data_IF_724723288246
#
_entry.id   IF_724723288246
#
_cell.length_a   1.000
_cell.length_b   1.000
_cell.length_c   1.000
_cell.angle_alpha   90.00
_cell.angle_beta   90.00
_cell.angle_gamma   90.00
#
_symmetry.space_group_name_H-M   'P 1'
#
loop_
_entity.id
_entity.type
_entity.pdbx_description
1 polymer ?
#
# COMPACT_ATOMS: atom_id res chain seq x y z
N UNK A 1 21.75 28.70 34.15
CA UNK A 1 22.68 28.42 33.50
C UNK A 1 22.64 30.10 32.50
N UNK A 2 23.54 30.25 32.06
CA UNK A 2 23.43 31.68 30.53
C UNK A 2 22.66 30.90 29.18
N UNK A 3 22.06 32.02 28.83
CA UNK A 3 21.32 31.81 27.73
C UNK A 3 22.07 30.61 26.77
N UNK A 4 23.53 31.03 26.60
CA UNK A 4 24.36 30.50 25.11
C UNK A 4 25.01 28.97 26.12
N UNK A 5 24.83 29.10 26.88
CA UNK A 5 25.36 27.88 27.84
C UNK A 5 24.04 26.69 27.40
N UNK A 6 22.88 27.55 27.75
CA UNK A 6 21.61 26.72 27.58
C UNK A 6 21.15 26.06 26.19
N UNK A 7 21.78 27.22 25.23
CA UNK A 7 21.35 27.12 23.75
C UNK A 7 22.32 25.91 23.07
N UNK A 8 23.86 25.53 23.21
CA UNK A 8 24.72 24.66 23.38
C UNK A 8 24.55 23.41 24.54
N UNK A 9 23.53 23.54 24.81
CA UNK A 9 23.10 22.18 25.71
C UNK A 9 22.45 21.83 24.82
N UNK A 10 21.23 22.10 24.12
CA UNK A 10 20.56 21.55 23.33
C UNK A 10 20.88 20.08 21.93
N UNK A 11 20.59 19.87 22.11
CA UNK A 11 20.21 18.39 20.53
C UNK A 11 20.24 19.35 19.53
N UNK A 12 21.22 19.26 18.59
CA UNK A 12 21.27 19.33 17.09
C UNK A 12 20.57 18.23 16.55
N UNK A 13 20.10 18.51 15.53
CA UNK A 13 20.18 17.31 14.23
C UNK A 13 20.23 18.15 13.03
N UNK A 14 20.84 17.28 12.05
CA UNK A 14 20.58 17.60 10.46
C UNK A 14 19.03 17.63 9.97
N UNK A 15 18.63 18.61 9.25
CA UNK A 15 17.10 18.58 8.63
C UNK A 15 17.45 17.58 7.44
N UNK A 16 16.62 16.77 7.10
CA UNK A 16 16.06 15.86 5.66
C UNK A 16 14.97 16.44 5.17
N UNK A 17 14.61 16.25 4.05
CA UNK A 17 13.62 16.27 3.52
C UNK A 17 13.51 15.37 1.93
N UNK A 18 12.47 14.14 1.57
CA UNK A 18 12.16 13.89 0.68
C UNK A 18 10.61 13.82 0.56
N UNK A 19 10.18 13.44 -1.12
CA UNK A 19 9.33 13.46 -1.41
C UNK A 19 8.82 12.23 -1.88
N UNK A 20 7.53 11.18 -1.73
CA UNK A 20 7.22 10.28 -1.76
C UNK A 20 6.57 10.39 -3.42
N UNK A 21 6.75 10.13 -4.19
CA UNK A 21 5.44 10.04 -5.69
C UNK A 21 5.39 8.41 -6.06
N UNK A 22 4.29 8.25 -6.15
CA UNK A 22 3.65 6.93 -7.14
C UNK A 22 3.39 7.20 -8.78
N UNK A 23 3.24 6.60 -9.49
CA UNK A 23 2.80 6.60 -10.52
C UNK A 23 1.27 5.92 -10.56
N UNK A 24 0.56 5.93 -11.49
CA UNK A 24 -1.15 5.71 -11.44
C UNK A 24 -1.47 4.32 -11.39
N UNK A 25 -0.16 3.22 -11.72
CA UNK A 25 -0.42 1.29 -11.16
C UNK A 25 0.20 1.85 -10.06
N UNK A 26 0.44 2.73 -8.97
CA UNK A 26 1.32 2.77 -7.81
C UNK A 26 2.63 2.29 -7.92
N UNK A 27 3.12 2.16 -8.15
CA UNK A 27 4.91 2.04 -8.30
C UNK A 27 5.36 3.62 -7.73
N UNK A 28 6.60 3.26 -6.95
CA UNK A 28 7.14 4.24 -6.79
C UNK A 28 8.01 4.88 -7.31
N UNK A 29 8.37 5.96 -7.41
CA UNK A 29 9.60 6.96 -8.06
C UNK A 29 10.52 6.67 -7.32
N UNK A 30 11.89 6.29 -7.89
CA UNK A 30 13.01 5.91 -6.80
C UNK A 30 13.99 6.26 -7.95
N UNK A 31 15.08 7.21 -7.31
CA UNK A 31 16.41 7.88 -7.86
C UNK A 31 17.32 7.23 -7.68
N UNK A 32 19.13 6.89 -8.74
CA UNK A 32 19.87 6.51 -8.57
C UNK A 32 20.84 7.42 -8.71
N UNK A 33 21.50 7.62 -6.96
CA UNK A 33 22.09 9.19 -7.45
C UNK A 33 23.70 8.80 -7.68
N UNK A 34 24.21 9.52 -8.17
CA UNK A 34 25.79 9.51 -8.95
C UNK A 34 26.29 9.36 -7.73
N UNK A 35 26.27 9.74 -6.65
CA UNK A 35 27.41 9.64 -5.49
C UNK A 35 27.09 8.47 -4.75
N UNK A 36 26.25 7.56 -5.08
CA UNK A 36 26.24 6.12 -4.57
C UNK A 36 25.44 5.36 -5.54
N UNK A 37 26.02 4.80 -6.84
CA UNK A 37 25.06 4.17 -7.72
C UNK A 37 25.29 2.90 -6.84
N UNK A 38 23.63 2.43 -7.67
CA UNK A 38 23.31 1.17 -6.88
C UNK A 38 22.36 1.07 -5.47
N UNK A 39 22.16 2.59 -4.88
CA UNK A 39 21.55 2.30 -3.62
C UNK A 39 20.43 3.45 -4.59
N UNK A 40 19.46 2.62 -4.23
CA UNK A 40 18.11 3.78 -4.42
C UNK A 40 17.45 5.00 -3.49
N UNK A 41 16.91 5.79 -3.84
CA UNK A 41 16.88 6.90 -2.96
C UNK A 41 15.11 7.52 -3.45
N UNK A 42 14.71 8.06 -2.41
CA UNK A 42 13.46 8.87 -2.68
C UNK A 42 13.62 9.99 -3.36
N UNK A 43 13.13 11.03 -3.91
CA UNK A 43 13.79 12.45 -4.68
C UNK A 43 13.85 13.18 -3.22
N UNK A 44 14.65 13.92 -2.76
CA UNK A 44 15.26 14.72 -1.71
C UNK A 44 16.55 15.17 -1.12
N UNK A 45 16.63 15.72 -0.01
CA UNK A 45 18.03 16.33 0.02
C UNK A 45 18.24 16.87 1.27
N UNK A 46 18.93 17.67 1.81
CA UNK A 46 19.20 18.38 2.84
C UNK A 46 18.43 19.51 3.42
N UNK A 47 17.73 19.95 4.42
CA UNK A 47 17.67 21.30 4.70
C UNK A 47 18.88 22.36 4.39
N UNK A 48 18.54 23.40 3.99
CA UNK A 48 19.54 24.30 3.91
C UNK A 48 19.19 25.34 5.51
N UNK A 49 20.46 26.38 5.95
CA UNK A 49 19.86 27.09 6.83
C UNK A 49 19.24 28.33 6.61
N UNK A 50 18.21 27.79 8.04
CA UNK A 50 16.77 28.52 7.75
C UNK A 50 15.72 28.33 6.83
N UNK A 51 16.22 27.47 5.45
CA UNK A 51 15.34 26.35 4.97
C UNK A 51 13.95 25.55 6.28
N UNK A 52 12.93 25.80 5.55
CA UNK A 52 11.79 25.15 5.65
C UNK A 52 11.32 23.73 5.36
N UNK A 53 11.49 22.17 6.06
CA UNK A 53 11.72 21.25 4.89
C UNK A 53 10.99 21.07 4.17
N UNK A 54 9.24 21.53 4.05
CA UNK A 54 8.58 21.37 2.82
C UNK A 54 9.26 22.25 1.69
N UNK A 55 9.80 23.63 2.03
CA UNK A 55 10.80 24.32 1.45
C UNK A 55 11.63 23.29 0.33
N UNK A 56 12.67 23.04 1.47
CA UNK A 56 13.62 22.18 0.89
C UNK A 56 12.85 20.93 0.38
N UNK A 57 12.25 19.68 0.45
CA UNK A 57 11.25 19.22 -0.98
C UNK A 57 10.85 19.53 -1.87
N UNK A 58 10.80 20.88 -2.28
CA UNK A 58 10.16 21.50 -3.43
C UNK A 58 11.34 21.69 -3.99
N UNK A 59 12.29 22.20 -3.41
CA UNK A 59 14.00 22.70 -4.61
C UNK A 59 13.99 21.33 -4.62
N UNK A 60 14.44 20.51 -3.96
CA UNK A 60 15.14 18.80 -4.40
C UNK A 60 14.09 18.60 -5.54
N UNK A 61 12.63 18.43 -5.51
CA UNK A 61 12.02 17.97 -6.43
C UNK A 61 12.17 18.59 -7.74
N UNK A 62 12.35 20.08 -7.54
CA UNK A 62 12.76 20.82 -8.85
C UNK A 62 14.13 21.11 -9.86
N UNK A 63 15.38 20.51 -8.75
CA UNK A 63 16.53 20.00 -8.75
C UNK A 63 17.23 19.08 -9.84
N UNK A 64 16.69 17.73 -9.03
CA UNK A 64 16.60 16.85 -9.26
C UNK A 64 15.79 16.11 -10.23
N UNK A 65 14.18 16.44 -10.24
CA UNK A 65 13.46 15.55 -11.59
C UNK A 65 13.34 17.56 -12.74
N UNK A 66 13.67 18.87 -12.47
CA UNK A 66 13.21 19.23 -13.47
C UNK A 66 11.78 19.61 -12.87
N UNK A 67 10.92 19.12 -12.66
CA UNK A 67 9.38 19.32 -11.71
C UNK A 67 9.10 20.86 -10.77
N UNK A 68 8.37 21.90 -11.55
CA UNK A 68 7.77 22.55 -10.48
C UNK A 68 6.58 22.01 -10.09
N UNK A 69 6.52 21.22 -9.13
CA UNK A 69 5.45 20.34 -8.73
C UNK A 69 5.38 21.21 -6.51
N UNK A 70 4.66 21.23 -5.98
CA UNK A 70 4.55 21.63 -4.29
C UNK A 70 3.98 19.98 -4.19
N UNK A 71 4.84 20.14 -2.52
CA UNK A 71 4.27 18.73 -1.85
C UNK A 71 2.89 19.05 -1.20
N UNK A 72 2.37 17.66 -0.96
CA UNK A 72 0.99 17.92 0.22
C UNK A 72 0.87 17.97 1.25
N UNK A 73 0.57 16.83 1.67
CA UNK A 73 0.92 16.37 3.36
C UNK A 73 2.32 15.31 3.96
N UNK A 74 2.23 15.83 4.81
CA UNK A 74 3.34 14.84 5.14
C UNK A 74 3.09 13.84 6.29
N UNK A 75 4.18 12.56 5.11
CA UNK A 75 3.72 11.03 5.40
C UNK A 75 4.35 10.83 6.62
N UNK A 76 5.78 10.80 6.79
CA UNK A 76 6.29 10.60 8.06
C UNK A 76 7.54 11.59 8.64
N UNK A 77 8.08 11.30 9.48
CA UNK A 77 8.80 12.29 10.53
C UNK A 77 9.47 10.84 11.19
N UNK A 78 11.42 10.94 10.51
CA UNK A 78 12.10 9.71 11.00
C UNK A 78 13.26 10.86 12.10
N UNK A 79 13.88 10.14 13.46
CA UNK A 79 14.50 10.88 14.32
C UNK A 79 16.00 10.02 13.78
N UNK A 80 16.75 9.75 13.27
CA UNK A 80 18.39 9.00 13.31
C UNK A 80 18.67 9.37 14.04
N UNK A 81 19.22 8.24 14.94
CA UNK A 81 20.47 8.74 15.90
C UNK A 81 21.48 8.87 15.63
N UNK A 82 22.48 9.95 16.12
CA UNK A 82 24.13 10.06 16.33
C UNK A 82 24.57 8.42 16.71
N UNK A 83 25.16 8.54 15.80
CA UNK A 83 26.22 6.78 15.59
C UNK A 83 25.34 5.70 14.98
N UNK A 84 23.68 5.81 14.58
CA UNK A 84 23.23 4.80 13.60
C UNK A 84 23.91 4.31 13.11
N UNK A 85 24.69 2.29 12.93
CA UNK A 85 25.38 2.24 12.25
C UNK A 85 25.06 1.89 10.74
N UNK A 86 23.54 2.18 10.09
CA UNK A 86 23.06 2.13 8.79
C UNK A 86 23.48 3.21 8.33
N UNK A 87 23.69 4.40 8.60
CA UNK A 87 24.52 5.44 8.16
C UNK A 87 25.80 5.78 8.00
N UNK A 88 26.30 4.61 8.60
CA UNK A 88 27.83 4.87 8.35
C UNK A 88 29.11 5.74 9.44
N UNK A 89 30.06 5.87 8.94
CA UNK A 89 31.02 6.90 9.47
C UNK A 89 31.17 8.40 8.62
N UNK A 90 30.00 8.96 9.34
CA UNK A 90 29.41 10.66 8.70
C UNK A 90 30.55 11.26 10.16
N UNK A 91 31.12 12.00 9.11
CA UNK A 91 31.91 12.96 10.17
C UNK A 91 31.22 14.26 10.54
N UNK A 92 31.46 14.35 12.13
CA UNK A 92 30.83 14.79 13.00
C UNK A 92 28.66 14.68 12.93
N UNK A 93 28.25 13.81 12.29
CA UNK A 93 27.00 13.32 12.30
C UNK A 93 25.98 13.80 13.49
N UNK A 94 25.01 14.96 14.35
CA UNK A 94 24.94 14.91 15.01
C UNK A 94 23.71 13.54 15.36
N UNK A 95 22.74 12.97 14.41
CA UNK A 95 21.85 12.68 14.15
C UNK A 95 21.01 13.58 13.09
N UNK A 96 19.99 13.04 12.68
CA UNK A 96 19.15 13.93 11.75
C UNK A 96 17.54 13.78 11.93
N UNK A 97 16.93 14.90 11.70
CA UNK A 97 15.48 14.65 11.46
C UNK A 97 14.65 14.29 10.14
N UNK A 98 14.37 13.35 9.11
CA UNK A 98 13.98 13.09 8.33
C UNK A 98 12.12 13.67 7.65
N UNK A 99 12.00 14.50 7.17
CA UNK A 99 10.56 14.38 6.65
C UNK A 99 10.04 13.75 5.35
N UNK A 100 9.17 13.32 4.80
CA UNK A 100 8.99 12.42 3.64
C UNK A 100 7.54 13.15 3.78
N UNK A 101 7.61 13.65 2.38
CA UNK A 101 5.98 14.41 2.14
C UNK A 101 5.40 13.86 0.83
N UNK A 102 4.11 13.99 0.69
CA UNK A 102 3.26 13.31 -0.41
C UNK A 102 3.39 14.14 -1.34
N UNK A 103 4.32 13.94 -2.28
CA UNK A 103 4.36 14.18 -3.84
C UNK A 103 2.86 14.29 -4.99
N UNK A 104 2.18 12.91 -4.51
CA UNK A 104 0.98 12.28 -4.93
C UNK A 104 1.47 11.51 -6.20
N UNK A 105 0.49 11.44 -7.44
CA UNK A 105 0.77 10.46 -8.52
C UNK A 105 1.12 11.60 -9.70
N UNK A 106 2.31 10.53 -10.39
CA UNK A 106 2.58 11.55 -11.46
C UNK A 106 1.98 10.34 -12.58
N UNK A 107 1.47 11.68 -13.78
CA UNK A 107 1.31 11.02 -14.84
C UNK A 107 1.95 10.83 -15.98
N UNK A 108 1.58 10.24 -16.67
CA UNK A 108 2.50 9.96 -18.10
C UNK A 108 3.60 10.92 -18.55
N UNK A 109 2.40 12.35 -18.54
CA UNK A 109 2.86 14.11 -19.47
C UNK A 109 3.72 14.29 -18.33
N UNK A 110 3.59 14.19 -16.48
CA UNK A 110 4.79 14.76 -15.64
C UNK A 110 5.82 14.32 -15.95
N UNK A 111 5.84 12.53 -16.24
CA UNK A 111 7.39 11.72 -16.16
C UNK A 111 7.63 11.93 -17.11
N UNK A 112 7.27 12.08 -18.58
CA UNK A 112 8.01 12.45 -19.75
C UNK A 112 8.41 13.89 -19.72
N UNK A 113 8.37 14.78 -18.70
CA UNK A 113 8.98 16.07 -18.44
C UNK A 113 10.19 16.47 -17.35
N UNK A 114 10.24 15.11 -16.73
CA UNK A 114 11.44 14.79 -16.28
C UNK A 114 12.92 15.28 -16.68
N UNK A 115 13.39 15.94 -16.16
CA UNK A 115 15.10 16.10 -16.65
C UNK A 115 15.82 15.64 -15.28
N UNK A 116 17.24 15.09 -15.27
CA UNK A 116 17.71 14.84 -14.32
C UNK A 116 19.31 15.57 -14.38
N UNK A 117 19.71 16.23 -13.20
CA UNK A 117 20.42 16.71 -12.99
C UNK A 117 22.39 15.57 -13.89
N UNK A 118 22.36 15.62 -14.41
CA UNK A 118 23.48 14.05 -14.98
C UNK A 118 24.75 14.09 -13.52
N UNK A 119 24.78 15.13 -12.98
CA UNK A 119 26.28 15.34 -12.36
C UNK A 119 25.79 14.85 -10.80
N UNK A 120 24.53 14.54 -10.38
CA UNK A 120 23.73 14.18 -9.36
C UNK A 120 23.03 12.84 -9.10
N UNK A 121 22.30 12.79 -10.41
CA UNK A 121 21.16 11.28 -10.69
C UNK A 121 21.48 11.18 -11.82
N UNK A 122 21.84 9.94 -11.89
CA UNK A 122 22.15 9.35 -13.22
C UNK A 122 20.89 8.88 -13.66
N UNK A 123 20.23 8.11 -12.90
CA UNK A 123 18.70 7.74 -13.59
C UNK A 123 17.45 7.50 -12.77
N UNK A 124 16.17 6.89 -13.07
CA UNK A 124 15.20 7.16 -12.23
C UNK A 124 14.61 5.93 -12.96
N UNK A 125 13.52 5.32 -11.81
CA UNK A 125 12.60 3.81 -12.17
C UNK A 125 11.50 4.60 -11.26
N UNK A 126 10.47 3.94 -11.75
CA UNK A 126 8.98 3.46 -11.34
C UNK A 126 8.88 1.69 -10.67
N UNK A 127 9.15 1.73 -9.23
CA UNK A 127 9.24 0.42 -9.14
C UNK A 127 8.11 -0.09 -8.06
N UNK A 128 7.52 -1.44 -8.29
CA UNK A 128 7.13 -1.92 -6.95
C UNK A 128 7.32 -1.41 -5.39
N UNK A 129 6.54 -1.04 -4.43
CA UNK A 129 6.88 -1.05 -3.24
C UNK A 129 8.28 -1.62 -2.47
N UNK A 130 8.24 -3.10 -2.70
CA UNK A 130 8.96 -3.92 -2.32
C UNK A 130 10.34 -4.06 -2.78
N UNK A 131 9.82 -4.35 -4.31
CA UNK A 131 11.34 -3.78 -4.85
C UNK A 131 12.40 -2.61 -4.79
N UNK A 132 11.15 -1.79 -4.73
CA UNK A 132 12.15 -0.14 -4.28
C UNK A 132 12.75 -0.13 -2.90
N UNK A 133 12.13 -1.06 -1.89
CA UNK A 133 12.56 -1.15 -0.97
C UNK A 133 13.94 -1.81 -0.62
N UNK A 134 13.83 -2.93 -1.28
CA UNK A 134 15.07 -3.83 -1.34
C UNK A 134 15.89 -2.94 -1.74
N UNK A 135 16.34 -2.20 -2.92
CA UNK A 135 17.36 -1.79 -3.65
C UNK A 135 17.38 -0.07 -2.85
N UNK A 136 16.95 0.31 -1.76
CA UNK A 136 17.27 1.08 -1.20
C UNK A 136 18.36 1.17 0.64
N UNK A 137 18.78 1.48 0.84
CA UNK A 137 19.34 1.39 2.20
C UNK A 137 18.37 1.14 3.21
N UNK A 138 18.11 -0.22 4.08
CA UNK A 138 17.69 -0.93 4.86
C UNK A 138 16.41 0.73 5.83
N UNK A 139 16.73 1.51 6.16
CA UNK A 139 16.47 2.41 6.83
C UNK A 139 15.70 3.39 6.37
N UNK A 140 15.76 3.95 4.79
CA UNK A 140 15.40 4.64 3.79
C UNK A 140 14.07 3.24 3.24
N UNK A 141 14.56 2.19 3.23
CA UNK A 141 13.03 1.42 2.49
C UNK A 141 12.14 1.21 3.53
N UNK A 142 12.70 1.12 4.87
CA UNK A 142 11.60 1.21 5.73
C UNK A 142 10.82 2.66 6.42
N UNK A 143 11.82 3.99 6.14
CA UNK A 143 11.11 5.00 5.68
C UNK A 143 9.93 5.51 4.83
N UNK A 144 10.45 4.89 3.31
CA UNK A 144 9.37 4.66 1.97
C UNK A 144 8.26 4.27 2.42
N UNK A 145 8.01 2.72 2.89
CA UNK A 145 7.00 1.71 3.04
C UNK A 145 6.17 2.40 4.29
N UNK A 146 6.96 2.81 5.52
CA UNK A 146 5.71 3.86 6.57
C UNK A 146 5.21 5.02 6.06
N UNK A 147 5.91 5.78 5.16
CA UNK A 147 5.37 7.07 4.20
C UNK A 147 4.08 6.54 3.10
N UNK A 148 4.27 5.33 2.71
CA UNK A 148 3.81 4.92 1.80
C UNK A 148 1.96 4.44 2.48
N UNK A 149 2.60 3.84 3.34
CA UNK A 149 1.62 3.24 4.37
C UNK A 149 0.56 4.21 4.86
N UNK A 150 0.98 5.52 5.46
CA UNK A 150 0.68 6.74 6.26
C UNK A 150 -0.32 7.27 4.95
N UNK A 151 0.26 7.63 3.98
CA UNK A 151 -0.45 8.01 2.60
C UNK A 151 -1.90 6.83 2.36
N UNK A 152 -1.75 5.62 2.62
CA UNK A 152 -3.07 4.63 2.18
C UNK A 152 -4.04 4.66 3.56
N UNK A 153 -3.44 4.72 5.02
CA UNK A 153 -4.38 5.05 6.01
C UNK A 153 -4.72 6.29 6.13
N UNK A 154 -4.38 7.37 5.93
CA UNK A 154 -5.15 8.78 5.73
C UNK A 154 -5.41 9.15 7.52
N UNK A 155 -4.69 8.49 8.15
CA UNK A 155 -4.49 8.80 9.75
C UNK A 155 -4.05 10.32 9.79
N UNK A 156 -2.83 10.13 9.37
CA UNK A 156 -1.49 11.33 9.72
C UNK A 156 -0.57 10.36 9.71
N UNK A 157 0.48 11.89 9.81
CA UNK A 157 2.26 11.07 9.51
C UNK A 157 2.30 9.78 10.51
N UNK A 158 3.22 8.96 9.90
CA UNK A 158 3.98 8.29 10.64
C UNK A 158 5.11 8.64 11.67
N UNK A 159 5.70 8.45 12.53
CA UNK A 159 6.41 8.58 13.82
C UNK A 159 7.65 7.54 13.66
N UNK A 160 8.65 7.74 13.45
CA UNK A 160 9.76 6.85 13.46
C UNK A 160 11.40 7.14 13.79
N UNK A 161 11.73 6.30 14.77
CA UNK A 161 13.23 6.50 15.45
C UNK A 161 14.07 5.15 14.64
N UNK A 162 15.14 5.49 14.10
CA UNK A 162 15.86 4.76 13.23
C UNK A 162 15.20 4.14 12.14
N UNK A 163 14.42 4.59 11.70
CA UNK A 163 13.52 4.08 10.62
C UNK A 163 12.52 2.73 11.32
N UNK A 164 12.67 2.38 12.75
CA UNK A 164 11.42 2.00 13.30
C UNK A 164 10.28 2.39 14.12
N UNK A 165 9.42 2.18 13.86
CA UNK A 165 7.95 2.57 14.21
C UNK A 165 8.35 3.28 16.03
N UNK A 166 7.59 4.33 16.32
CA UNK A 166 7.54 4.44 18.12
C UNK A 166 5.94 3.71 18.22
N UNK A 167 6.76 3.09 19.39
CA UNK A 167 5.03 2.41 19.90
C UNK A 167 4.42 1.39 18.77
N UNK A 168 3.41 1.28 19.28
CA UNK A 168 2.92 -0.43 18.82
C UNK A 168 2.53 -0.15 17.16
N UNK A 169 2.81 1.69 16.55
CA UNK A 169 2.65 1.74 15.43
C UNK A 169 0.85 1.86 14.73
N UNK A 170 0.31 1.66 13.39
CA UNK A 170 -1.20 1.81 13.39
C UNK A 170 -1.12 0.22 12.47
N UNK A 171 -2.37 0.33 12.55
CA UNK A 171 -2.34 -1.48 11.84
C UNK A 171 -1.58 -2.00 10.89
N UNK A 172 -1.82 -0.96 9.54
CA UNK A 172 -1.26 -1.62 8.82
C UNK A 172 0.71 -1.35 7.93
N UNK A 173 1.30 -0.79 9.85
CA UNK A 173 2.67 -0.71 10.33
C UNK A 173 3.15 -2.14 10.66
N UNK A 174 2.17 -2.10 11.50
CA UNK A 174 2.17 -3.90 12.85
C UNK A 174 2.12 -5.14 11.85
N UNK A 175 1.02 -5.21 10.84
CA UNK A 175 0.54 -6.02 9.89
C UNK A 175 1.88 -6.50 9.16
N UNK A 176 2.90 -5.28 9.11
CA UNK A 176 3.80 -5.25 8.01
C UNK A 176 3.35 -5.22 6.74
N UNK A 177 2.36 -4.33 6.18
CA UNK A 177 1.85 -4.14 5.37
C UNK A 177 2.23 -3.55 3.82
N UNK A 178 2.55 -4.84 2.67
CA UNK A 178 3.43 -3.94 1.55
C UNK A 178 2.60 -3.89 0.17
N UNK A 179 2.31 -2.46 0.18
CA UNK A 179 0.93 -1.97 -0.39
C UNK A 179 1.49 -2.93 -2.00
N UNK A 180 0.55 -3.96 -2.86
CA UNK A 180 1.68 -4.56 -3.79
C UNK A 180 1.35 -3.71 -4.75
N UNK A 181 2.17 -4.50 -6.25
CA UNK A 181 1.82 -4.07 -7.50
C UNK A 181 1.18 -5.38 -7.74
N UNK A 182 0.59 -5.91 -8.34
CA UNK A 182 0.10 -7.32 -8.88
C UNK A 182 0.09 -7.27 -10.85
N UNK A 183 1.84 -7.69 -10.73
CA UNK A 183 2.67 -7.70 -12.03
C UNK A 183 1.50 -8.71 -12.58
N UNK A 184 1.27 -8.27 -14.16
CA UNK A 184 0.28 -8.71 -15.15
C UNK A 184 -0.74 -8.55 -14.55
N UNK A 185 -1.12 -7.63 -13.73
CA UNK A 185 -2.74 -6.76 -13.68
C UNK A 185 -3.00 -5.59 -13.92
N UNK A 186 -2.75 -5.33 -14.73
CA UNK A 186 -2.55 -3.79 -15.30
C UNK A 186 -3.23 -4.08 -16.51
N UNK A 187 -2.90 -4.99 -17.30
CA UNK A 187 -4.10 -5.14 -18.77
C UNK A 187 -4.68 -5.72 -18.23
N UNK A 188 -5.09 -6.39 -17.55
CA UNK A 188 -6.42 -6.96 -17.30
C UNK A 188 -7.67 -6.34 -17.00
N UNK A 189 -8.62 -6.99 -18.90
CA UNK A 189 -9.84 -5.88 -18.39
C UNK A 189 -10.80 -6.45 -17.28
N UNK A 190 -11.43 -5.25 -16.43
CA UNK A 190 -12.38 -5.73 -15.54
C UNK A 190 -13.74 -5.96 -16.96
N UNK A 191 -14.49 -6.54 -16.42
CA UNK A 191 -16.04 -6.53 -16.80
C UNK A 191 -17.32 -6.38 -15.88
N UNK A 192 -17.56 -5.56 -15.61
CA UNK A 192 -18.75 -5.57 -14.29
C UNK A 192 -20.22 -6.06 -14.73
N UNK A 193 -20.53 -6.49 -14.02
CA UNK A 193 -22.03 -7.44 -14.56
C UNK A 193 -22.32 -8.45 -15.43
N UNK A 194 -20.89 -8.28 -16.03
CA UNK A 194 -21.32 -9.43 -17.33
C UNK A 194 -20.68 -10.83 -16.50
N UNK A 195 -21.14 -12.04 -17.72
CA UNK A 195 -20.79 -13.40 -16.93
C UNK A 195 -19.74 -13.52 -17.82
N UNK A 196 -18.88 -14.68 -17.04
CA UNK A 196 -17.81 -15.33 -18.13
C UNK A 196 -18.88 -15.82 -19.23
N UNK A 197 -17.80 -15.87 -20.90
CA UNK A 197 -18.72 -16.57 -22.17
C UNK A 197 -18.43 -18.25 -21.77
N UNK A 198 -19.36 -18.92 -22.10
CA UNK A 198 -19.94 -20.14 -22.16
C UNK A 198 -18.65 -20.32 -22.96
N UNK A 199 -17.73 -21.49 -21.85
CA UNK A 199 -15.99 -22.65 -22.27
C UNK A 199 -14.90 -21.64 -21.66
N UNK A 200 -15.34 -20.89 -21.09
CA UNK A 200 -14.10 -19.46 -20.35
C UNK A 200 -14.11 -19.77 -19.06
N UNK A 201 -13.12 -20.95 -18.54
CA UNK A 201 -12.86 -21.46 -17.01
C UNK A 201 -13.17 -20.12 -16.17
N UNK A 202 -13.51 -20.48 -15.03
CA UNK A 202 -13.75 -19.27 -13.76
C UNK A 202 -12.79 -20.24 -12.91
N UNK A 203 -11.60 -19.60 -12.86
CA UNK A 203 -10.60 -20.15 -12.15
C UNK A 203 -10.29 -19.99 -10.71
N UNK A 204 -10.76 -18.69 -10.63
CA UNK A 204 -10.64 -17.89 -8.81
C UNK A 204 -12.10 -17.35 -8.77
N UNK A 205 -11.91 -17.05 -7.19
CA UNK A 205 -13.33 -16.00 -7.28
C UNK A 205 -12.91 -15.81 -5.87
N UNK A 206 -13.69 -14.24 -5.56
CA UNK A 206 -12.49 -13.20 -4.41
C UNK A 206 -14.20 -12.82 -4.18
N UNK A 207 -13.87 -11.92 -2.76
CA UNK A 207 -15.63 -11.59 -2.51
C UNK A 207 -14.50 -10.24 -1.39
N UNK A 208 -15.41 -9.00 -2.11
CA UNK A 208 -16.05 -8.11 -1.14
C UNK A 208 -16.95 -7.86 -0.63
N UNK A 209 -16.14 -8.19 0.82
CA UNK A 209 -16.65 -8.66 2.45
C UNK A 209 -17.19 -7.65 3.25
N UNK A 210 -18.44 -6.73 2.64
CA UNK A 210 -19.40 -5.55 3.65
C UNK A 210 -19.37 -5.56 4.81
N UNK A 211 -19.26 -4.55 5.57
CA UNK A 211 -19.87 -4.36 7.01
C UNK A 211 -20.35 -3.03 6.87
N UNK A 212 -21.84 -2.70 8.10
CA UNK A 212 -22.45 -2.06 7.71
C UNK A 212 -22.19 -0.60 7.77
N UNK A 213 -20.57 -0.07 7.89
CA UNK A 213 -20.85 1.19 7.49
C UNK A 213 -19.44 1.38 6.34
N UNK A 214 -19.69 0.73 5.82
CA UNK A 214 -19.57 0.28 4.17
C UNK A 214 -17.73 -0.23 3.91
N UNK A 215 -16.92 -0.50 4.91
CA UNK A 215 -15.75 -0.93 5.14
C UNK A 215 -15.87 -2.24 4.84
N UNK A 216 -14.67 -2.59 3.82
CA UNK A 216 -14.43 -4.26 3.52
C UNK A 216 -13.23 -4.74 4.52
N UNK A 217 -13.09 -5.97 4.24
CA UNK A 217 -12.19 -7.05 5.03
C UNK A 217 -11.07 -7.31 3.89
N UNK A 218 -10.15 -7.44 4.23
CA UNK A 218 -8.73 -7.99 3.72
C UNK A 218 -8.11 -9.03 4.43
N UNK A 219 -7.15 -9.68 3.68
CA UNK A 219 -6.41 -10.45 4.40
C UNK A 219 -4.46 -9.83 4.28
N UNK A 220 -4.05 -10.02 5.29
CA UNK A 220 -2.26 -9.93 5.34
C UNK A 220 -2.02 -10.98 5.39
N UNK A 221 -1.14 -11.66 4.23
CA UNK A 221 -0.22 -12.72 4.27
C UNK A 221 0.94 -12.53 5.21
N UNK A 222 1.43 -12.80 6.75
CA UNK A 222 2.25 -13.12 7.43
C UNK A 222 3.83 -12.64 6.67
N UNK A 223 3.63 -13.88 5.57
CA UNK A 223 5.35 -14.11 5.32
C UNK A 223 5.88 -12.90 4.58
N UNK A 224 5.12 -11.88 3.79
CA UNK A 224 5.89 -10.93 3.03
C UNK A 224 4.85 -9.33 3.33
N UNK A 225 3.57 -9.88 3.83
CA UNK A 225 3.08 -8.56 4.31
C UNK A 225 1.98 -7.69 2.88
N UNK A 226 1.85 -9.11 2.24
CA UNK A 226 0.87 -8.83 0.84
C UNK A 226 -0.63 -8.74 1.08
N UNK A 227 -1.45 -7.92 0.73
CA UNK A 227 -2.54 -7.24 0.33
C UNK A 227 -3.65 -8.39 -0.28
N UNK A 228 -4.62 -9.10 0.10
CA UNK A 228 -5.84 -9.84 -0.56
C UNK A 228 -7.11 -9.76 -0.02
N UNK A 229 -7.60 -9.92 -1.24
CA UNK A 229 -9.38 -10.22 -0.39
C UNK A 229 -9.53 -11.70 0.02
N UNK A 230 -10.53 -12.11 0.54
CA UNK A 230 -11.14 -13.08 1.19
C UNK A 230 -11.52 -14.02 -0.57
N UNK A 231 -11.24 -15.05 -0.31
CA UNK A 231 -11.45 -15.98 -1.66
C UNK A 231 -10.10 -16.48 -2.56
N UNK A 232 -10.28 -17.60 -3.32
CA UNK A 232 -9.18 -18.64 -3.65
C UNK A 232 -9.65 -18.98 -5.13
N UNK A 233 -8.94 -20.37 -5.28
CA UNK A 233 -9.20 -21.15 -6.44
C UNK A 233 -10.61 -21.64 -6.49
N UNK A 234 -11.41 -21.85 -7.37
CA UNK A 234 -12.23 -22.84 -7.62
C UNK A 234 -11.66 -23.89 -8.12
N UNK A 235 -11.81 -24.96 -7.02
CA UNK A 235 -11.89 -26.40 -6.96
C UNK A 235 -12.94 -26.95 -7.21
N UNK A 236 -12.25 -28.33 -7.47
CA UNK A 236 -13.80 -29.41 -8.29
C UNK A 236 -14.77 -29.80 -7.79
N UNK A 237 -14.50 -29.95 -6.46
CA UNK A 237 -15.55 -29.95 -5.58
C UNK A 237 -16.29 -29.08 -5.41
N UNK A 238 -16.39 -27.88 -5.29
CA UNK A 238 -16.93 -26.34 -5.14
C UNK A 238 -18.16 -26.76 -5.90
N UNK A 239 -18.69 -26.32 -5.39
CA UNK A 239 -20.55 -25.61 -5.84
C UNK A 239 -20.37 -24.39 -7.12
N UNK A 240 -19.40 -24.39 -7.92
CA UNK A 240 -19.50 -23.13 -8.67
C UNK A 240 -18.41 -22.25 -7.83
N UNK A 241 -18.54 -21.32 -8.71
CA UNK A 241 -17.25 -20.16 -8.39
C UNK A 241 -17.70 -19.04 -6.92
N UNK A 242 -19.09 -19.32 -6.91
CA UNK A 242 -19.44 -18.81 -5.83
C UNK A 242 -19.75 -19.67 -4.22
N UNK A 243 -19.79 -20.45 -4.21
CA UNK A 243 -19.25 -21.56 -3.59
C UNK A 243 -17.83 -21.41 -2.95
N UNK A 244 -17.20 -21.68 -3.74
CA UNK A 244 -15.68 -21.28 -3.08
C UNK A 244 -15.20 -20.42 -2.73
N UNK A 245 -15.54 -19.13 -3.15
CA UNK A 245 -15.49 -17.44 -2.36
C UNK A 245 -16.02 -17.60 -1.48
N UNK A 246 -16.92 -18.38 -0.63
CA UNK A 246 -17.74 -18.23 0.40
C UNK A 246 -16.86 -18.99 1.68
N UNK A 247 -16.06 -20.30 0.99
CA UNK A 247 -15.69 -21.32 1.48
C UNK A 247 -14.56 -20.78 1.65
N UNK A 248 -13.84 -20.31 1.18
CA UNK A 248 -12.73 -19.53 1.27
C UNK A 248 -12.69 -18.38 2.08
N UNK A 249 -13.83 -17.60 1.75
CA UNK A 249 -13.60 -16.59 3.07
C UNK A 249 -14.14 -17.00 4.45
N UNK A 250 -14.43 -18.32 4.71
CA UNK A 250 -14.95 -18.70 5.62
C UNK A 250 -13.74 -19.46 6.52
N UNK A 251 -12.86 -19.93 5.85
CA UNK A 251 -11.71 -20.77 6.55
C UNK A 251 -10.78 -19.86 6.53
N UNK A 252 -9.78 -18.83 5.57
CA UNK A 252 -8.76 -18.11 5.28
C UNK A 252 -9.81 -17.28 6.07
N UNK A 253 -10.86 -16.13 6.55
CA UNK A 253 -10.68 -14.98 7.09
C UNK A 253 -11.90 -15.26 8.49
N UNK A 254 -12.26 -16.62 8.59
CA UNK A 254 -12.89 -16.90 9.65
C UNK A 254 -14.46 -16.00 9.38
N UNK A 255 -14.87 -15.31 8.37
CA UNK A 255 -16.25 -14.87 7.89
C UNK A 255 -17.11 -15.60 7.83
N UNK A 256 -18.48 -15.19 8.66
CA UNK A 256 -19.80 -15.44 7.89
C UNK A 256 -19.91 -14.06 6.96
N UNK A 257 -20.96 -14.73 5.87
CA UNK A 257 -21.39 -14.09 5.39
C UNK A 257 -22.61 -13.88 4.71
N UNK A 258 -23.72 -13.21 4.19
CA UNK A 258 -24.87 -13.56 3.75
C UNK A 258 -25.34 -12.50 2.36
N UNK A 259 -25.93 -13.02 1.86
CA UNK A 259 -26.35 -12.18 0.06
C UNK A 259 -25.38 -12.21 -0.51
N UNK A 260 -24.84 -13.00 -0.77
CA UNK A 260 -23.50 -12.77 -2.08
C UNK A 260 -23.93 -12.60 -3.22
N UNK A 261 -23.79 -11.61 -3.69
CA UNK A 261 -24.25 -11.57 -5.19
C UNK A 261 -22.92 -11.52 -6.10
N UNK A 262 -22.71 -12.18 -7.45
CA UNK A 262 -22.16 -11.98 -8.71
C UNK A 262 -22.03 -10.00 -9.02
N UNK A 263 -20.56 -9.61 -8.88
CA UNK A 263 -19.96 -8.05 -9.15
C UNK A 263 -19.55 -8.29 -11.18
N UNK A 264 -18.80 -9.31 -11.15
CA UNK A 264 -18.47 -9.03 -12.64
C UNK A 264 -17.23 -9.94 -12.22
N UNK A 265 -16.05 -9.89 -13.62
CA UNK A 265 -14.98 -10.63 -13.54
C UNK A 265 -13.99 -10.03 -14.18
N UNK A 266 -12.76 -10.37 -13.61
CA UNK A 266 -11.52 -9.72 -14.62
C UNK A 266 -11.22 -10.74 -15.19
N UNK A 267 -10.40 -10.53 -16.82
CA UNK A 267 -10.09 -11.11 -17.62
C UNK A 267 -8.58 -11.59 -17.83
N UNK A 268 -8.18 -12.78 -17.89
CA UNK A 268 -6.62 -13.15 -18.22
C UNK A 268 -6.52 -13.88 -19.32
N UNK A 269 -6.25 -13.06 -20.13
CA UNK A 269 -6.47 -13.71 -21.49
C UNK A 269 -5.37 -14.49 -22.23
N UNK A 270 -4.24 -14.69 -21.10
CA UNK A 270 -3.46 -15.53 -21.79
C UNK A 270 -3.14 -16.60 -20.08
N UNK A 271 -3.85 -16.23 -19.40
CA UNK A 271 -3.54 -17.11 -17.94
C UNK A 271 -2.01 -16.49 -17.44
N UNK A 272 -1.76 -15.53 -18.01
CA UNK A 272 -0.13 -15.06 -17.31
C UNK A 272 0.21 -15.32 -15.90
N UNK A 273 -0.96 -15.07 -15.01
CA UNK A 273 -1.01 -15.01 -13.32
C UNK A 273 -0.48 -16.21 -13.06
N UNK A 274 -1.33 -17.53 -13.46
CA UNK A 274 -0.41 -18.57 -13.32
C UNK A 274 0.34 -19.49 -14.13
N UNK A 275 0.99 -19.04 -14.97
CA UNK A 275 1.94 -19.12 -15.86
C UNK A 275 1.53 -19.83 -16.82
N UNK A 276 2.70 -20.22 -17.76
CA UNK A 276 2.36 -20.24 -19.69
C UNK A 276 2.08 -22.00 -19.90
N UNK A 277 0.72 -21.96 -20.47
CA UNK A 277 -0.20 -22.71 -21.17
C UNK A 277 -1.38 -22.98 -20.16
N UNK A 278 -2.02 -22.12 -19.70
CA UNK A 278 -2.72 -21.86 -18.70
C UNK A 278 -3.85 -21.64 -19.56
N UNK A 279 -3.91 -20.54 -20.48
CA UNK A 279 -5.02 -20.19 -21.23
C UNK A 279 -5.77 -19.24 -20.86
N UNK A 280 -6.89 -18.67 -21.50
CA UNK A 280 -7.06 -17.87 -21.09
C UNK A 280 -8.47 -18.13 -20.12
N UNK A 281 -8.66 -17.61 -19.17
CA UNK A 281 -9.31 -17.50 -17.59
C UNK A 281 -10.62 -16.30 -17.26
N UNK A 282 -11.26 -16.66 -16.33
CA UNK A 282 -11.77 -15.74 -15.45
C UNK A 282 -11.98 -15.63 -14.04
N UNK A 283 -11.71 -14.81 -13.98
CA UNK A 283 -11.23 -14.70 -12.07
C UNK A 283 -13.11 -13.45 -11.37
N UNK A 284 -13.84 -14.20 -10.81
CA UNK A 284 -14.77 -13.72 -10.87
C UNK A 284 -14.49 -13.19 -9.45
N UNK A 285 -15.50 -12.13 -8.99
CA UNK A 285 -15.66 -10.77 -8.31
C UNK A 285 -17.35 -11.25 -7.26
N UNK A 286 -17.33 -11.14 -6.09
CA UNK A 286 -18.65 -11.27 -5.24
C UNK A 286 -18.53 -10.20 -4.46
N UNK A 287 -19.82 -9.69 -4.00
CA UNK A 287 -20.21 -8.79 -2.91
C UNK A 287 -20.77 -9.48 -1.79
N UNK A 288 -20.69 -9.21 -0.76
CA UNK A 288 -21.42 -9.86 0.09
C UNK A 288 -21.65 -8.96 1.20
N UNK A 289 -22.61 -9.32 2.74
CA UNK A 289 -22.26 -8.88 3.64
C UNK A 289 -21.94 -9.15 4.99
N UNK A 290 -21.06 -9.06 5.85
CA UNK A 290 -20.57 -9.78 6.75
C UNK A 290 -21.79 -9.73 8.09
N UNK A 291 -21.83 -11.37 8.45
CA UNK A 291 -22.76 -11.29 9.54
C UNK A 291 -22.03 -11.11 10.62
N UNK A 292 -20.71 -12.10 10.73
CA UNK A 292 -20.15 -12.20 11.58
C UNK A 292 -18.35 -12.60 11.27
N UNK A 293 -17.45 -11.53 12.59
CA UNK A 293 -16.18 -11.92 12.42
C UNK A 293 -15.74 -12.92 13.72
N UNK A 294 -15.24 -13.85 13.24
CA UNK A 294 -14.82 -15.10 14.02
C UNK A 294 -13.35 -14.61 14.57
N UNK A 295 -13.35 -15.62 15.56
CA UNK A 295 -11.72 -16.04 15.94
C UNK A 295 -10.66 -16.40 14.58
N UNK A 296 -9.47 -15.86 14.49
CA UNK A 296 -8.86 -16.19 13.57
C UNK A 296 -8.50 -17.37 13.62
N UNK A 297 -8.43 -18.27 12.46
CA UNK A 297 -7.70 -19.95 12.58
C UNK A 297 -6.54 -20.22 11.40
N UNK A 298 -5.51 -21.00 11.66
CA UNK A 298 -4.71 -21.16 10.74
C UNK A 298 -5.23 -21.92 9.66
N UNK A 299 -5.00 -21.45 7.92
CA UNK A 299 -5.48 -21.85 7.10
C UNK A 299 -4.61 -23.52 6.95
N UNK A 300 -5.79 -24.50 6.68
CA UNK A 300 -5.27 -25.96 7.11
C UNK A 300 -3.97 -26.13 6.33
N UNK A 301 -3.83 -25.79 5.15
CA UNK A 301 -3.14 -26.17 4.17
C UNK A 301 -2.04 -25.73 4.58
N UNK A 302 -1.64 -24.66 4.78
CA UNK A 302 -0.82 -23.49 4.48
C UNK A 302 -0.08 -23.61 6.74
N UNK A 303 -0.72 -23.38 7.45
CA UNK A 303 -1.04 -22.69 8.65
C UNK A 303 -0.83 -21.82 8.72
N UNK A 304 -0.71 -20.73 8.15
CA UNK A 304 -0.98 -19.04 7.90
C UNK A 304 -2.21 -19.30 8.31
N UNK A 305 -2.09 -17.99 9.64
CA UNK A 305 -2.80 -17.26 10.37
C UNK A 305 -2.55 -15.94 9.53
N UNK A 306 -3.37 -15.13 8.71
CA UNK A 306 -3.58 -13.85 7.89
C UNK A 306 -3.82 -13.03 9.05
N UNK A 307 -3.39 -11.60 8.72
CA UNK A 307 -3.76 -10.64 9.34
C UNK A 307 -5.02 -10.43 8.82
N UNK A 308 -5.96 -9.57 9.38
CA UNK A 308 -7.18 -9.53 9.12
C UNK A 308 -7.43 -7.79 9.04
N UNK A 309 -7.61 -6.64 8.22
CA UNK A 309 -8.11 -5.38 8.76
C UNK A 309 -9.48 -5.31 7.79
N UNK A 310 -10.06 -4.34 8.56
CA UNK A 310 -11.09 -3.58 8.04
C UNK A 310 -10.60 -2.04 7.30
N UNK A 311 -11.19 -1.77 6.22
CA UNK A 311 -10.62 -0.49 5.09
C UNK A 311 -11.86 0.00 4.02
N UNK A 312 -11.62 1.04 3.65
CA UNK A 312 -12.73 1.78 3.08
C UNK A 312 -12.42 1.08 1.88
N UNK A 313 -13.48 0.38 0.71
CA UNK A 313 -13.32 -0.10 -0.62
C UNK A 313 -11.90 0.39 -1.19
N UNK A 314 -11.67 2.07 -1.30
CA UNK A 314 -10.59 2.95 -2.27
C UNK A 314 -9.52 2.31 -1.40
N UNK A 315 -8.98 2.18 0.19
CA UNK A 315 -7.77 1.91 0.46
C UNK A 315 -7.42 0.60 0.38
N UNK A 316 -8.28 -0.64 0.13
CA UNK A 316 -8.28 -1.96 -0.48
C UNK A 316 -7.67 -1.74 -1.47
N UNK A 317 -8.38 -1.01 -2.41
CA UNK A 317 -8.11 -1.30 -4.33
C UNK A 317 -6.02 -0.48 -4.21
N UNK A 318 -5.88 0.27 -3.72
CA UNK A 318 -4.60 0.63 -2.78
C UNK A 318 -3.60 -0.71 -2.58
N UNK A 319 -4.61 -0.87 -2.12
CA UNK A 319 -3.38 -1.99 -0.82
C UNK A 319 -3.55 -3.06 -1.77
N UNK A 320 -4.21 -3.92 -2.37
CA UNK A 320 -4.03 -4.57 -3.77
C UNK A 320 -3.43 -4.88 -4.40
N UNK A 321 -3.31 -3.43 -4.98
CA UNK A 321 -2.36 -3.24 -5.89
C UNK A 321 -2.80 -3.58 -7.64
N UNK A 322 -4.00 -3.25 -7.62
CA UNK A 322 -4.60 -3.92 -9.46
C UNK A 322 -4.90 -2.96 -9.94
N UNK A 323 -4.27 -1.99 -10.01
CA UNK A 323 -4.20 -0.62 -10.70
C UNK A 323 -5.56 0.08 -10.98
N UNK A 324 -5.72 0.48 -12.43
CA UNK A 324 -6.90 1.46 -12.47
C UNK A 324 -8.19 0.38 -12.50
N UNK A 325 -8.26 -0.89 -12.72
CA UNK A 325 -8.93 -2.20 -12.71
C UNK A 325 -9.50 -2.66 -11.25
N UNK A 326 -8.64 -2.15 -10.52
CA UNK A 326 -8.50 -2.42 -8.87
C UNK A 326 -9.73 -1.10 -8.12
N UNK A 327 -9.06 -0.18 -8.90
CA UNK A 327 -10.10 1.21 -8.51
C UNK A 327 -11.61 0.97 -9.03
N UNK A 328 -11.77 0.80 -10.30
CA UNK A 328 -13.06 0.32 -11.18
C UNK A 328 -13.62 -0.60 -10.33
N UNK A 329 -13.21 -1.64 -9.53
CA UNK A 329 -13.84 -2.58 -9.11
C UNK A 329 -14.31 -2.35 -7.69
N UNK A 330 -12.77 -1.64 -7.13
CA UNK A 330 -13.84 -1.32 -5.78
C UNK A 330 -15.05 0.07 -5.73
N UNK A 331 -15.03 0.72 -6.53
CA UNK A 331 -15.76 1.72 -6.47
C UNK A 331 -17.36 1.08 -6.98
N UNK A 332 -17.29 0.14 -7.65
CA UNK A 332 -18.41 -0.76 -8.29
C UNK A 332 -18.86 -0.98 -7.24
N UNK A 333 -18.21 -2.09 -6.64
CA UNK A 333 -18.27 -2.71 -5.63
C UNK A 333 -19.41 -2.24 -4.51
N UNK A 334 -19.06 -1.16 -4.19
CA UNK A 334 -19.48 0.09 -3.13
C UNK A 334 -20.78 0.46 -3.61
N UNK A 335 -20.36 1.22 -4.64
CA UNK A 335 -21.66 1.40 -5.21
C UNK A 335 -22.78 0.03 -5.64
N UNK A 336 -22.77 -0.65 -6.06
CA UNK A 336 -23.60 -1.94 -5.78
C UNK A 336 -24.08 -2.14 -4.34
N UNK A 337 -23.21 -2.34 -3.25
CA UNK A 337 -23.44 -2.64 -1.95
C UNK A 337 -24.55 -1.47 -1.81
N UNK A 338 -24.41 -0.04 -1.46
CA UNK A 338 -24.86 1.15 -1.73
C UNK A 338 -26.18 0.56 -2.06
N UNK A 339 -26.43 0.70 -3.12
CA UNK A 339 -27.56 0.52 -4.12
C UNK A 339 -28.79 -0.62 -3.65
N UNK A 340 -27.81 -2.10 -2.99
CA UNK A 340 -28.63 -3.12 -2.82
C UNK A 340 -29.02 -3.07 -1.18
N UNK A 341 -28.07 -2.74 -0.55
CA UNK A 341 -28.21 -2.66 1.17
C UNK A 341 -28.31 -1.51 1.74
N UNK A 342 -28.47 -0.15 1.27
CA UNK A 342 -28.18 1.21 1.98
C UNK A 342 -27.08 0.80 2.81
N UNK A 343 -26.01 0.28 2.49
CA UNK A 343 -24.81 0.27 2.82
C UNK A 343 -23.94 1.70 2.62
N UNK A 344 -23.22 3.00 3.74
CA UNK A 344 -22.49 4.47 2.34
C UNK A 344 -21.34 3.81 2.53
N UNK A 345 -21.24 4.62 1.36
CA UNK A 345 -19.90 5.10 1.03
C UNK A 345 -18.86 5.21 1.61
N UNK A 346 -17.87 4.14 2.14
CA UNK A 346 -17.13 4.69 3.50
C UNK A 346 -15.92 5.73 2.53
N UNK A 347 -15.18 6.79 3.12
CA UNK A 347 -14.01 7.54 3.20
C UNK A 347 -13.12 6.66 3.31
N UNK A 348 -11.61 6.90 2.55
CA UNK A 348 -10.39 6.31 3.37
C UNK A 348 -10.60 6.90 4.20
N UNK A 349 -9.85 5.99 5.84
CA UNK A 349 -10.06 6.12 7.48
C UNK A 349 -9.52 5.19 7.39
N UNK A 350 -8.79 5.49 9.01
CA UNK A 350 -7.54 4.73 10.14
C UNK A 350 -8.05 3.26 9.61
N UNK A 351 -7.01 2.45 9.17
CA UNK A 351 -6.98 1.00 8.97
C UNK A 351 -7.59 0.18 10.51
N UNK A 352 -8.48 -0.88 10.55
CA UNK A 352 -8.80 -1.17 11.67
C UNK A 352 -8.14 -2.73 11.48
N UNK A 353 -7.43 -2.95 12.62
CA UNK A 353 -7.12 -4.10 12.93
C UNK A 353 -8.02 -5.04 13.43
N UNK A 354 -8.44 -6.09 12.87
CA UNK A 354 -9.86 -7.29 12.98
C UNK A 354 -9.23 -8.50 14.28
N UNK A 355 -8.79 -8.35 15.38
CA UNK A 355 -8.21 -8.91 16.23
C UNK A 355 -8.14 -10.43 16.15
N UNK A 356 -7.17 -11.41 16.78
CA UNK A 356 -7.24 -12.20 16.52
C UNK A 356 -8.72 -12.99 17.25
N UNK A 357 -9.25 -12.87 17.92
CA UNK A 357 -10.28 -12.87 18.73
C UNK A 357 -11.94 -13.14 18.20
N UNK A 358 -11.48 -12.14 16.80
CA UNK A 358 -12.78 -11.90 16.27
C UNK A 358 -13.33 -10.22 16.57
N UNK A 359 -14.39 -10.38 15.75
CA UNK A 359 -14.94 -9.05 16.59
C UNK A 359 -16.67 -9.29 16.92
N UNK A 360 -17.70 -9.34 18.20
CA UNK A 360 -19.09 -9.73 18.38
C UNK A 360 -19.42 -8.50 17.79
N UNK A 361 -19.36 -7.52 17.65
CA UNK A 361 -20.05 -6.57 16.73
C UNK A 361 -19.54 -6.02 16.05
N UNK A 362 -19.91 -5.51 14.39
CA UNK A 362 -19.70 -4.99 13.28
C UNK A 362 -19.95 -3.11 14.05
N UNK A 363 -19.23 -2.65 14.40
CA UNK A 363 -19.80 -1.46 14.99
C UNK A 363 -20.38 -0.78 13.95
N UNK A 364 -21.52 -0.19 14.27
CA UNK A 364 -22.59 1.02 13.22
C UNK A 364 -22.06 2.20 12.92
#
# INVERSE_FOLDING_TARGET
>A
MAPEDYARSRAVFWGGAAVLFTDAEGRVLALDPAYRPGRLLLPGGSVDQAERPSAAAVREVTEELGLSLGVRQLLAVDWVSKGNPEFGKVYGFPGESVSIWDGGVLEESDIARIRLPEDEITSFDFLPPAQAASRMFPIEGRRMLAALRARIDRAGPAVLEDGETVGLGRALLRLNVIPRIAIGYQDIAWHPAMVPAVGLPVKQAWVWAFDPLGRVVVLVDPRDGHVVLPGGTVEMDDDGPKAAALREAAEEAALRLHDAAYLGYLLDPDGAVYGPGTGANARARYIARIDSLGPAAPDVATGITYGRLLVSPVQASELLGLGRAGAEQAEYAAQTAAARWGIPLSPPQAAIEIPHAGMAALLP
#
